data_IF_601983368195
#
_entry.id   IF_601983368195
#
_cell.length_a   1.000
_cell.length_b   1.000
_cell.length_c   1.000
_cell.angle_alpha   90.00
_cell.angle_beta   90.00
_cell.angle_gamma   90.00
#
_symmetry.space_group_name_H-M   'P 1'
#
loop_
_entity.id
_entity.type
_entity.pdbx_description
1 polymer ?
#
# COMPACT_ATOMS: atom_id res chain seq x y z
N UNK A 1 24.55 -4.96 -17.55
CA UNK A 1 23.20 -5.80 -17.86
C UNK A 1 22.60 -6.41 -16.47
N UNK A 2 21.47 -5.59 -16.90
CA UNK A 2 20.25 -6.46 -15.85
C UNK A 2 20.76 -5.72 -14.00
N UNK A 3 19.96 -4.40 -13.72
CA UNK A 3 19.60 -4.74 -12.06
C UNK A 3 18.36 -5.42 -12.38
N UNK A 4 18.16 -6.32 -11.41
CA UNK A 4 16.38 -7.46 -11.08
C UNK A 4 15.70 -6.18 -10.74
N UNK A 5 14.70 -6.06 -11.10
CA UNK A 5 13.63 -5.56 -11.36
C UNK A 5 13.20 -4.67 -9.90
N UNK A 6 13.33 -2.90 -9.98
CA UNK A 6 12.53 -2.28 -9.05
C UNK A 6 11.52 -2.86 -8.10
N UNK A 7 11.65 -3.06 -6.66
CA UNK A 7 10.98 -3.61 -5.72
C UNK A 7 9.31 -2.20 -6.04
N UNK A 8 9.03 -1.65 -6.96
CA UNK A 8 7.68 -0.85 -6.67
C UNK A 8 6.30 -1.66 -6.07
N UNK A 9 6.22 -1.23 -4.97
CA UNK A 9 4.61 -1.61 -3.95
C UNK A 9 3.95 -0.46 -4.27
N UNK A 10 2.74 -0.84 -4.33
CA UNK A 10 1.41 0.36 -3.86
C UNK A 10 1.37 0.48 -2.57
N UNK A 11 1.10 1.81 -2.17
CA UNK A 11 1.35 2.52 -1.01
C UNK A 11 -0.23 3.64 -1.41
N UNK A 12 -1.63 3.61 -0.04
CA UNK A 12 -2.45 4.25 -0.51
C UNK A 12 -2.30 5.40 1.07
N UNK A 13 -2.67 6.58 0.54
CA UNK A 13 -2.42 7.73 1.64
C UNK A 13 -4.09 7.97 1.44
N UNK A 14 -4.62 7.88 2.62
CA UNK A 14 -6.31 8.54 2.47
C UNK A 14 -6.08 9.02 3.98
N UNK A 15 -7.36 10.04 3.44
CA UNK A 15 -8.08 11.23 4.58
C UNK A 15 -9.24 10.54 5.08
N UNK A 16 -9.57 10.24 6.28
CA UNK A 16 -11.13 9.76 6.94
C UNK A 16 -11.99 11.27 6.55
N UNK A 17 -13.01 10.77 6.05
CA UNK A 17 -14.75 11.59 6.22
C UNK A 17 -14.91 11.41 7.32
N UNK A 18 -15.55 13.01 8.09
CA UNK A 18 -15.78 12.79 9.21
C UNK A 18 -16.66 11.77 9.98
N UNK A 19 -16.39 11.89 11.46
CA UNK A 19 -17.00 10.43 11.81
C UNK A 19 -16.77 9.50 11.08
N UNK A 20 -15.28 8.59 10.57
CA UNK A 20 -15.34 7.44 10.13
C UNK A 20 -13.82 7.47 11.02
N UNK A 21 -13.77 6.01 11.65
CA UNK A 21 -13.03 6.11 12.25
C UNK A 21 -11.73 5.40 12.22
N UNK A 22 -10.28 5.53 12.08
CA UNK A 22 -9.09 5.60 11.02
C UNK A 22 -8.76 4.34 11.44
N UNK A 23 -9.24 4.02 12.70
CA UNK A 23 -8.32 2.12 13.04
C UNK A 23 -8.97 1.22 11.73
N UNK A 24 -10.21 1.25 11.46
CA UNK A 24 -11.09 0.56 10.61
C UNK A 24 -11.16 0.78 9.10
N UNK A 25 -10.87 1.62 9.01
CA UNK A 25 -10.94 2.72 7.34
C UNK A 25 -9.97 2.13 6.40
N UNK A 26 -8.63 1.24 6.93
CA UNK A 26 -7.62 0.90 6.48
C UNK A 26 -8.05 -0.53 5.94
N UNK A 27 -8.54 -1.24 6.95
CA UNK A 27 -9.01 -2.77 6.46
C UNK A 27 -10.20 -2.54 5.12
N UNK A 28 -11.83 -1.59 5.99
CA UNK A 28 -12.40 -1.42 5.27
C UNK A 28 -12.09 -1.23 3.60
N UNK A 29 -11.53 -0.71 3.40
CA UNK A 29 -10.48 -0.06 2.39
C UNK A 29 -10.31 -1.05 1.20
N UNK A 30 -9.16 -1.77 1.67
CA UNK A 30 -8.66 -3.17 1.34
C UNK A 30 -9.25 -4.09 0.83
N UNK A 31 -10.57 -4.21 1.76
CA UNK A 31 -11.84 -5.06 1.42
C UNK A 31 -12.32 -4.80 0.44
N UNK A 32 -12.81 -3.46 0.30
CA UNK A 32 -13.77 -3.32 -0.88
C UNK A 32 -12.94 -3.24 -2.16
N UNK A 33 -11.40 -2.86 -2.20
CA UNK A 33 -10.45 -2.75 -3.51
C UNK A 33 -10.47 -4.04 -3.82
N UNK A 34 -10.46 -5.18 -3.07
CA UNK A 34 -9.97 -6.70 -3.16
C UNK A 34 -11.01 -7.07 -4.08
N UNK A 35 -12.30 -6.63 -3.85
CA UNK A 35 -13.43 -7.08 -4.34
C UNK A 35 -13.52 -6.88 -5.98
N UNK A 36 -12.97 -5.63 -6.20
CA UNK A 36 -13.08 -5.00 -7.23
C UNK A 36 -11.91 -4.83 -8.18
N UNK A 37 -10.56 -4.86 -8.02
CA UNK A 37 -9.40 -5.02 -8.34
C UNK A 37 -8.82 -6.27 -8.49
N UNK A 38 -8.35 -6.39 -9.03
CA UNK A 38 -6.79 -8.09 -9.27
C UNK A 38 -6.06 -7.34 -7.81
N UNK A 39 -5.43 -8.26 -7.70
CA UNK A 39 -4.74 -8.14 -6.37
C UNK A 39 -3.43 -7.68 -6.69
N UNK A 40 -3.10 -7.73 -7.89
CA UNK A 40 -1.62 -6.46 -8.30
C UNK A 40 -1.92 -4.93 -8.29
N UNK A 41 -2.89 -4.86 -7.98
CA UNK A 41 -3.81 -3.36 -8.16
C UNK A 41 -3.84 -3.01 -6.44
N UNK A 42 -4.09 -4.19 -5.61
CA UNK A 42 -4.50 -3.91 -4.27
C UNK A 42 -3.06 -3.19 -3.25
N UNK A 43 -3.64 -1.89 -2.46
CA UNK A 43 -2.35 -1.42 -2.05
C UNK A 43 -2.11 -2.37 -0.96
N UNK A 44 -0.31 -2.53 -0.54
CA UNK A 44 0.23 -3.52 0.30
C UNK A 44 0.05 -2.10 1.51
N UNK A 45 0.10 -1.23 1.89
CA UNK A 45 0.29 -0.44 2.71
C UNK A 45 -0.69 0.66 2.74
N UNK A 46 -1.64 1.00 3.80
CA UNK A 46 -2.59 2.10 3.29
C UNK A 46 -1.83 3.00 5.02
N UNK A 47 -1.94 4.24 4.67
CA UNK A 47 -1.19 5.51 5.58
C UNK A 47 -2.33 6.55 5.30
N UNK A 48 -3.03 6.53 7.30
CA UNK A 48 -4.26 7.81 7.44
C UNK A 48 -3.45 8.86 7.70
N UNK A 49 -3.53 10.12 6.57
CA UNK A 49 -3.56 11.09 7.07
C UNK A 49 -4.43 12.41 7.35
N UNK A 50 -4.07 12.94 8.10
CA UNK A 50 -5.68 14.30 8.52
C UNK A 50 -5.63 15.19 7.62
N UNK A 51 -4.76 15.05 6.46
CA UNK A 51 -4.57 16.57 5.12
C UNK A 51 -3.35 15.95 4.02
N UNK A 52 -4.09 16.02 2.82
CA UNK A 52 -2.84 15.32 1.91
C UNK A 52 -2.16 16.85 1.76
N UNK A 53 -0.72 16.71 1.76
CA UNK A 53 -0.21 17.98 1.49
C UNK A 53 -0.09 18.28 0.11
N UNK A 54 0.19 19.47 0.31
CA UNK A 54 -0.18 20.64 -1.28
C UNK A 54 1.26 21.38 -0.81
N UNK A 55 1.47 21.65 -2.39
CA UNK A 55 2.48 22.52 -2.79
C UNK A 55 2.07 23.83 -2.91
N UNK A 56 2.72 24.76 -2.97
CA UNK A 56 1.96 26.52 -3.14
C UNK A 56 1.05 26.20 -4.12
N UNK A 57 0.78 25.84 -5.17
CA UNK A 57 0.05 26.08 -6.55
C UNK A 57 -1.13 24.33 -6.57
N UNK A 58 -1.16 24.44 -5.28
CA UNK A 58 -2.18 23.50 -5.12
C UNK A 58 -2.25 22.35 -5.72
N UNK A 59 -0.91 21.71 -6.07
CA UNK A 59 -0.86 20.13 -6.62
C UNK A 59 -0.26 19.25 -5.36
N UNK A 60 -0.55 18.33 -5.47
CA UNK A 60 0.26 16.86 -3.96
C UNK A 60 1.25 17.03 -4.24
N UNK A 61 2.01 17.62 -2.98
CA UNK A 61 3.58 17.44 -2.55
C UNK A 61 3.80 16.07 -2.53
N UNK A 62 3.72 15.44 -3.29
CA UNK A 62 4.62 13.64 -2.85
C UNK A 62 5.69 13.52 -1.82
N UNK A 63 6.51 14.83 -2.11
CA UNK A 63 7.70 14.31 -0.92
C UNK A 63 7.52 14.51 0.46
N UNK A 64 6.14 15.47 0.84
CA UNK A 64 5.85 15.84 1.75
C UNK A 64 4.90 14.79 2.70
N UNK A 65 4.36 13.69 1.67
CA UNK A 65 3.75 12.43 2.53
C UNK A 65 4.55 11.75 3.50
N UNK A 66 3.74 11.50 4.49
CA UNK A 66 4.85 10.50 5.59
C UNK A 66 5.07 8.72 4.87
N UNK A 67 5.95 8.68 5.74
CA UNK A 67 6.59 7.26 5.39
C UNK A 67 6.01 6.43 5.65
N UNK A 68 5.52 4.98 5.07
CA UNK A 68 4.51 4.13 5.67
C UNK A 68 5.12 3.11 6.54
N UNK A 69 4.79 3.10 7.95
CA UNK A 69 5.30 2.81 9.51
C UNK A 69 4.76 1.62 8.94
N UNK A 70 5.58 0.54 9.25
CA UNK A 70 5.21 -1.01 9.54
C UNK A 70 4.68 -1.50 8.14
N UNK A 71 5.27 -1.39 6.73
CA UNK A 71 4.63 -2.24 5.59
C UNK A 71 5.82 -3.35 5.96
N UNK A 72 6.01 -4.23 7.05
CA UNK A 72 6.46 -5.51 6.49
C UNK A 72 5.78 -6.17 5.68
N UNK A 73 6.33 -6.96 4.54
CA UNK A 73 5.58 -7.61 3.82
C UNK A 73 5.01 -8.64 4.49
N UNK A 74 3.63 -8.43 4.31
CA UNK A 74 2.07 -9.26 4.66
C UNK A 74 2.18 -10.09 3.06
N UNK A 75 2.89 -9.70 2.51
CA UNK A 75 2.76 -10.70 1.13
C UNK A 75 3.41 -12.11 2.34
N UNK A 76 2.29 -12.68 2.42
CA UNK A 76 2.06 -13.64 3.41
C UNK A 76 3.43 -14.44 2.42
N UNK A 77 4.76 -15.14 3.56
CA UNK A 77 5.41 -16.35 2.44
C UNK A 77 4.62 -17.08 2.27
N UNK A 78 4.21 -17.54 1.17
CA UNK A 78 3.70 -18.91 1.20
C UNK A 78 5.15 -20.25 0.59
N UNK A 79 5.31 -20.48 1.52
CA UNK A 79 6.16 -21.56 2.34
C UNK A 79 6.74 -22.40 1.00
N UNK A 80 7.15 -22.56 0.14
CA UNK A 80 7.61 -23.19 -1.23
C UNK A 80 6.55 -24.69 -0.64
N UNK A 81 5.99 -25.30 -1.34
CA UNK A 81 5.19 -26.58 -1.01
C UNK A 81 5.65 -27.85 -1.65
N UNK A 82 6.50 -27.22 -3.08
CA UNK A 82 7.02 -28.15 -4.25
C UNK A 82 8.37 -28.48 -4.02
N UNK A 83 9.13 -29.63 -4.33
CA UNK A 83 10.35 -29.74 -4.22
C UNK A 83 11.40 -29.24 -5.54
N UNK A 84 10.57 -28.56 -6.49
CA UNK A 84 10.95 -27.33 -7.36
C UNK A 84 11.36 -26.06 -7.02
N UNK A 85 10.99 -25.40 -6.10
CA UNK A 85 10.97 -24.35 -5.80
C UNK A 85 12.07 -23.82 -5.37
N UNK A 86 13.15 -24.75 -4.47
CA UNK A 86 14.43 -24.60 -3.85
C UNK A 86 15.52 -23.96 -4.74
N UNK A 87 15.36 -23.86 -5.77
CA UNK A 87 16.50 -23.61 -6.66
C UNK A 87 16.79 -22.39 -7.40
N UNK A 88 15.82 -21.12 -7.22
CA UNK A 88 15.53 -19.97 -7.82
C UNK A 88 16.06 -19.26 -6.56
#
# INVERSE_FOLDING_TARGET
ARAVGDDKRLVAWVVPAAGVAEETLAGALRQHVSAALPDYMVPSAWVVVAALPLSPNGKLDRRALPEPQGAQSQAAYEAPQGEHETLL
#
